data_IF_731394383242
#
_entry.id   IF_731394383242
#
_cell.length_a   1.000
_cell.length_b   1.000
_cell.length_c   1.000
_cell.angle_alpha   90.00
_cell.angle_beta   90.00
_cell.angle_gamma   90.00
#
_symmetry.space_group_name_H-M   'P 1'
#
loop_
_entity.id
_entity.type
_entity.pdbx_description
1 polymer ?
#
# COMPACT_ATOMS: atom_id res chain seq x y z
N UNK A 1 9.46 -3.91 58.78
CA UNK A 1 10.77 -3.38 57.54
C UNK A 1 10.42 -4.07 56.10
N UNK A 2 9.42 -3.62 55.79
CA UNK A 2 8.66 -4.14 54.15
C UNK A 2 9.73 -3.25 53.16
N UNK A 3 10.20 -4.47 52.72
CA UNK A 3 11.23 -3.82 51.13
C UNK A 3 10.01 -3.44 50.27
N UNK A 4 10.28 -2.59 49.85
CA UNK A 4 9.33 -1.47 48.53
C UNK A 4 10.08 -2.22 47.39
N UNK A 5 9.93 -3.10 46.31
CA UNK A 5 10.50 -3.48 45.17
C UNK A 5 10.13 -2.28 44.13
N UNK A 6 10.93 -1.59 43.61
CA UNK A 6 10.46 -0.51 42.74
C UNK A 6 9.82 -1.48 41.80
N UNK A 7 8.61 -1.01 40.88
CA UNK A 7 8.62 -1.45 39.76
C UNK A 7 9.61 -0.89 38.37
N UNK A 8 9.68 -1.83 38.09
CA UNK A 8 10.89 -0.57 36.79
C UNK A 8 9.98 0.07 35.82
N UNK A 9 10.23 1.12 35.36
CA UNK A 9 9.54 2.24 34.54
C UNK A 9 9.43 1.54 33.40
N UNK A 10 7.91 1.64 32.69
CA UNK A 10 7.69 0.64 31.13
C UNK A 10 8.08 2.15 30.33
N UNK A 11 8.94 2.21 29.34
CA UNK A 11 9.27 2.83 28.41
C UNK A 11 7.37 3.71 28.08
N UNK A 12 7.39 4.68 27.93
CA UNK A 12 6.55 5.59 27.55
C UNK A 12 6.76 5.17 26.06
N UNK A 13 5.50 4.88 25.36
CA UNK A 13 5.51 4.53 23.88
C UNK A 13 5.74 5.99 22.96
N UNK A 14 7.03 5.97 22.82
CA UNK A 14 7.50 7.07 21.97
C UNK A 14 6.38 7.15 20.56
N UNK A 15 5.93 8.12 20.17
CA UNK A 15 5.72 8.95 19.19
C UNK A 15 6.30 8.46 18.51
N UNK A 16 7.25 7.22 17.26
CA UNK A 16 8.11 7.83 16.09
C UNK A 16 7.26 9.05 15.35
N UNK A 17 8.52 9.58 15.51
CA UNK A 17 8.74 10.60 14.35
C UNK A 17 8.96 9.84 13.16
N UNK A 18 8.18 10.61 12.07
CA UNK A 18 8.75 10.18 10.66
C UNK A 18 9.94 10.10 10.16
N UNK A 19 10.50 7.93 10.38
CA UNK A 19 11.51 8.13 9.74
C UNK A 19 12.15 8.90 8.49
N UNK A 20 13.41 9.88 8.32
CA UNK A 20 13.34 10.61 7.42
C UNK A 20 14.27 9.97 6.06
N UNK A 21 14.80 8.41 7.09
CA UNK A 21 15.88 8.37 6.02
C UNK A 21 15.42 7.11 5.15
N UNK A 22 13.97 7.00 5.54
CA UNK A 22 13.57 6.10 4.53
C UNK A 22 11.92 6.06 3.77
N UNK A 23 12.01 5.75 2.81
CA UNK A 23 11.22 5.24 1.76
C UNK A 23 9.63 4.84 2.86
N UNK A 24 8.46 5.48 2.78
CA UNK A 24 7.27 5.22 3.53
C UNK A 24 6.19 4.80 2.67
N UNK A 25 5.84 3.49 2.84
CA UNK A 25 4.70 3.16 2.45
C UNK A 25 3.47 3.56 3.06
N UNK A 26 2.46 4.43 2.43
CA UNK A 26 0.86 4.82 3.37
C UNK A 26 0.16 4.29 2.05
N UNK A 27 -1.15 4.11 2.97
CA UNK A 27 -2.33 3.47 2.37
C UNK A 27 -3.79 4.70 2.68
N UNK A 28 -3.94 4.97 1.25
CA UNK A 28 -5.54 5.67 1.91
C UNK A 28 -6.62 4.65 1.05
N UNK A 29 -7.72 4.69 1.53
CA UNK A 29 -8.74 3.97 0.82
C UNK A 29 -9.62 5.10 -0.35
N UNK A 30 -9.71 4.41 -1.35
CA UNK A 30 -10.24 5.24 -2.58
C UNK A 30 -12.01 5.96 -1.99
N UNK A 31 -12.00 5.39 -0.70
CA UNK A 31 -13.90 5.94 -0.66
C UNK A 31 -13.53 7.00 0.29
N UNK A 32 -12.56 7.15 1.29
CA UNK A 32 -12.20 8.21 2.15
C UNK A 32 -10.96 9.08 1.59
N UNK A 33 -10.71 9.16 0.17
CA UNK A 33 -9.59 10.02 0.17
C UNK A 33 -8.90 11.28 0.76
N UNK A 34 -10.19 12.14 1.34
CA UNK A 34 -9.83 13.35 1.71
C UNK A 34 -9.64 12.87 3.68
N UNK A 35 -9.95 11.91 4.24
CA UNK A 35 -10.07 11.80 5.27
C UNK A 35 -8.57 11.23 5.97
N UNK A 36 -7.99 12.02 6.12
CA UNK A 36 -6.50 11.31 6.76
C UNK A 36 -6.52 10.86 7.52
N UNK A 37 -7.76 10.54 8.43
CA UNK A 37 -7.41 9.54 9.56
C UNK A 37 -7.94 8.17 9.17
N UNK A 38 -8.15 8.11 8.18
CA UNK A 38 -8.13 6.34 7.83
C UNK A 38 -6.57 5.71 6.97
N UNK A 39 -5.75 7.08 6.95
CA UNK A 39 -4.56 6.91 5.92
C UNK A 39 -3.46 6.08 7.42
N UNK A 40 -2.97 5.24 6.88
CA UNK A 40 -1.82 4.07 7.94
C UNK A 40 -0.92 3.41 7.05
N UNK A 41 0.33 4.22 7.95
CA UNK A 41 1.50 3.79 7.43
C UNK A 41 1.29 1.70 7.36
N UNK A 42 1.67 1.69 6.24
CA UNK A 42 2.21 0.12 5.83
C UNK A 42 3.36 -0.56 6.18
N UNK A 43 4.42 -0.10 5.47
CA UNK A 43 5.85 -0.09 5.79
C UNK A 43 7.29 0.74 5.73
N UNK A 44 8.35 0.67 6.22
CA UNK A 44 9.24 1.68 5.67
C UNK A 44 10.67 0.48 4.94
N UNK A 45 11.32 1.57 4.25
CA UNK A 45 11.75 0.45 3.63
C UNK A 45 13.00 1.35 2.97
N UNK A 46 14.21 0.86 2.88
CA UNK A 46 15.35 1.45 2.98
C UNK A 46 15.73 1.80 1.36
N UNK A 47 14.84 1.31 0.30
CA UNK A 47 15.17 2.03 -1.22
C UNK A 47 13.57 2.02 -1.81
N UNK A 48 13.82 3.05 -2.86
CA UNK A 48 12.59 3.28 -3.53
C UNK A 48 11.78 2.33 -3.96
N UNK A 49 13.04 1.24 -4.83
CA UNK A 49 12.20 -0.31 -5.10
C UNK A 49 11.46 -1.35 -4.29
N UNK A 50 12.27 -1.43 -3.44
CA UNK A 50 11.31 -2.20 -1.95
C UNK A 50 9.79 -1.84 -1.76
N UNK A 51 9.85 -0.14 -1.37
CA UNK A 51 9.00 0.53 -1.70
C UNK A 51 7.49 0.59 -2.35
N UNK A 52 8.24 0.66 -4.07
CA UNK A 52 7.23 0.10 -4.85
C UNK A 52 6.67 -1.58 -5.00
N UNK A 53 7.66 -2.12 -4.67
CA UNK A 53 7.12 -3.77 -4.44
C UNK A 53 6.20 -3.66 -3.81
N UNK A 54 6.29 -3.19 -2.16
CA UNK A 54 5.61 -3.58 -2.01
C UNK A 54 3.93 -2.58 -2.37
N UNK A 55 4.27 -1.56 -2.75
CA UNK A 55 2.58 -1.20 -3.22
C UNK A 55 2.26 -1.77 -4.09
N UNK A 56 2.61 -2.44 -5.34
CA UNK A 56 2.39 -3.45 -6.02
C UNK A 56 1.70 -4.61 -5.75
N UNK A 57 2.44 -5.17 -4.50
CA UNK A 57 2.23 -6.47 -3.67
C UNK A 57 0.31 -6.13 -2.85
N UNK A 58 0.45 -4.95 -2.65
CA UNK A 58 -0.99 -4.15 -2.13
C UNK A 58 -1.82 -4.54 -3.04
N UNK A 59 -1.91 -3.91 -4.41
CA UNK A 59 -2.68 -3.53 -5.59
C UNK A 59 -2.97 -5.33 -5.97
N UNK A 60 -1.98 -6.00 -6.07
CA UNK A 60 -2.06 -6.87 -6.86
C UNK A 60 -2.55 -8.25 -6.13
N UNK A 61 -2.58 -8.36 -4.31
CA UNK A 61 -3.59 -8.69 -3.39
C UNK A 61 -4.63 -8.52 -3.60
N UNK A 62 -5.57 -7.38 -3.70
CA UNK A 62 -6.71 -6.62 -4.18
C UNK A 62 -7.32 -6.92 -5.40
N UNK A 63 -6.41 -7.09 -6.18
CA UNK A 63 -7.16 -7.03 -7.84
C UNK A 63 -7.28 -9.06 -7.92
N UNK A 64 -5.83 -9.60 -7.16
CA UNK A 64 -6.63 -11.35 -6.99
C UNK A 64 -7.74 -11.38 -6.15
N UNK A 65 -8.24 -10.79 -5.41
CA UNK A 65 -9.50 -11.14 -4.69
C UNK A 65 -10.43 -10.76 -5.47
N UNK A 66 -10.35 -9.27 -6.12
CA UNK A 66 -11.87 -9.25 -6.65
C UNK A 66 -11.49 -9.78 -8.19
N UNK A 67 -11.18 -10.26 -8.36
CA UNK A 67 -11.14 -10.69 -9.71
C UNK A 67 -12.01 -12.13 -10.23
N UNK A 68 -12.65 -12.07 -11.02
CA UNK A 68 -13.64 -13.51 -11.49
C UNK A 68 -13.89 -13.83 -12.99
N UNK A 69 -13.66 -15.03 -13.28
CA UNK A 69 -13.82 -15.59 -14.25
C UNK A 69 -14.96 -14.71 -15.01
N UNK A 70 -14.39 -14.13 -16.73
CA UNK A 70 -15.05 -13.57 -17.24
C UNK A 70 -15.30 -12.01 -16.62
N UNK A 71 -14.53 -11.48 -15.86
CA UNK A 71 -14.32 -9.73 -15.81
C UNK A 71 -13.71 -9.45 -16.99
N UNK A 72 -14.03 -8.36 -17.75
CA UNK A 72 -12.87 -7.10 -18.90
C UNK A 72 -12.11 -6.74 -17.56
N UNK A 73 -10.80 -6.28 -18.26
CA UNK A 73 -9.97 -5.48 -17.66
C UNK A 73 -10.51 -4.31 -17.09
N UNK A 74 -11.63 -3.65 -17.80
CA UNK A 74 -12.23 -2.32 -17.33
C UNK A 74 -13.62 -2.78 -16.23
N UNK A 75 -14.34 -4.30 -16.07
CA UNK A 75 -14.86 -4.28 -15.09
C UNK A 75 -13.76 -4.19 -13.20
N UNK A 76 -12.57 -4.85 -13.80
CA UNK A 76 -11.92 -5.13 -12.57
C UNK A 76 -11.53 -3.48 -12.15
N UNK A 77 -11.01 -2.97 -13.66
CA UNK A 77 -10.06 -1.29 -12.58
C UNK A 77 -11.07 -0.66 -12.11
N UNK A 78 -13.00 -0.94 -12.45
CA UNK A 78 -13.55 0.17 -12.15
C UNK A 78 -14.06 -0.24 -10.87
N UNK A 79 -14.25 -1.40 -10.16
CA UNK A 79 -14.08 -1.98 -9.33
C UNK A 79 -12.94 -1.55 -7.88
N UNK A 80 -11.56 -1.99 -8.63
CA UNK A 80 -10.67 -1.07 -7.79
C UNK A 80 -10.41 0.42 -7.41
N UNK A 81 -10.82 0.90 -8.49
CA UNK A 81 -11.13 2.77 -8.47
C UNK A 81 -12.15 3.12 -7.21
N UNK A 82 -13.24 1.93 -6.90
CA UNK A 82 -14.05 2.61 -6.10
C UNK A 82 -13.85 2.28 -4.45
N UNK A 83 -13.30 1.28 -4.70
CA UNK A 83 -13.21 -0.24 -3.23
C UNK A 83 -12.06 -0.26 -2.48
N UNK A 84 -10.82 -0.28 -3.84
CA UNK A 84 -9.59 -0.40 -3.33
C UNK A 84 -8.67 0.66 -2.91
N UNK A 85 -7.30 -0.01 -1.97
CA UNK A 85 -6.16 0.44 -1.53
C UNK A 85 -5.69 1.69 -2.41
N UNK A 86 -5.42 3.08 -2.04
CA UNK A 86 -4.39 3.70 -2.94
C UNK A 86 -3.13 3.90 -1.79
N UNK A 87 -2.15 2.64 -2.33
CA UNK A 87 -0.71 2.80 -1.67
C UNK A 87 0.12 3.44 -2.48
N UNK A 88 0.67 4.54 -1.81
CA UNK A 88 1.80 5.76 -2.33
C UNK A 88 2.76 5.59 -1.33
N UNK A 89 4.04 6.16 -1.84
CA UNK A 89 5.20 6.36 -1.02
C UNK A 89 5.80 8.04 -0.73
N UNK A 90 5.68 8.32 0.19
CA UNK A 90 6.48 9.46 0.42
C UNK A 90 8.13 9.28 0.87
N UNK A 91 8.55 9.85 0.17
CA UNK A 91 9.91 10.08 0.29
C UNK A 91 10.73 10.45 0.69
N UNK A 92 12.10 10.27 1.39
CA UNK A 92 13.13 11.15 2.37
C UNK A 92 13.10 12.57 1.82
N UNK A 93 13.49 13.63 2.43
CA UNK A 93 13.78 15.12 2.43
C UNK A 93 15.09 14.71 1.01
N UNK A 94 14.86 15.14 -0.15
CA UNK A 94 16.18 15.62 -1.23
C UNK A 94 16.35 14.14 -1.98
N UNK A 95 15.39 12.96 -1.65
CA UNK A 95 15.22 12.10 -2.76
C UNK A 95 13.79 11.47 -3.25
N UNK A 96 13.08 12.70 -3.72
CA UNK A 96 11.90 12.78 -4.30
C UNK A 96 12.32 12.03 -5.85
N UNK A 97 11.32 11.19 -5.96
CA UNK A 97 11.64 10.56 -7.80
C UNK A 97 10.42 10.93 -8.45
N UNK A 98 10.94 11.10 -9.75
CA UNK A 98 9.77 11.77 -10.33
C UNK A 98 9.58 11.26 -11.97
N UNK A 99 8.56 10.07 -12.03
CA UNK A 99 7.15 10.30 -12.02
C UNK A 99 7.38 9.67 -10.94
N UNK A 100 6.44 9.92 -9.50
CA UNK A 100 6.23 8.96 -8.61
C UNK A 100 5.35 7.55 -8.94
N UNK A 101 5.62 6.59 -7.78
CA UNK A 101 4.56 5.60 -8.12
C UNK A 101 3.32 5.96 -8.19
N UNK A 102 2.69 5.32 -9.36
CA UNK A 102 0.44 5.86 -8.82
C UNK A 102 -0.37 3.94 -8.95
N UNK A 103 -0.36 4.04 -7.97
CA UNK A 103 -1.48 3.19 -7.49
C UNK A 103 -2.60 2.90 -8.49
N UNK A 104 -2.87 3.97 -9.17
CA UNK A 104 -4.06 3.73 -10.61
C UNK A 104 -3.55 3.53 -11.73
N UNK A 105 -2.12 3.58 -12.02
CA UNK A 105 -1.50 3.39 -13.39
C UNK A 105 -0.82 1.76 -13.02
N UNK A 106 -0.75 1.82 -11.70
CA UNK A 106 -0.30 0.20 -11.72
C UNK A 106 -1.11 -0.80 -12.08
N UNK A 107 -2.45 -0.53 -11.50
CA UNK A 107 -3.58 -1.14 -11.30
C UNK A 107 -4.18 -1.47 -13.25
N UNK A 108 -3.84 -0.27 -13.66
CA UNK A 108 -4.64 -0.26 -15.25
C UNK A 108 -4.11 -1.03 -15.80
N UNK A 109 -2.61 -1.01 -15.50
CA UNK A 109 -1.95 -2.09 -16.58
C UNK A 109 -2.04 -3.43 -15.84
N UNK A 110 -2.34 -3.96 -14.65
CA UNK A 110 -2.54 -5.18 -13.96
C UNK A 110 -3.73 -6.03 -14.24
N UNK A 111 -4.58 -4.98 -14.77
CA UNK A 111 -6.20 -5.81 -15.26
C UNK A 111 -6.15 -6.10 -16.73
N UNK A 112 -5.41 -5.01 -17.48
CA UNK A 112 -5.31 -5.77 -18.67
C UNK A 112 -4.11 -7.42 -18.72
N UNK A 113 -3.55 -6.94 -17.64
CA UNK A 113 -2.65 -8.51 -17.80
C UNK A 113 -3.10 -10.13 -17.15
N UNK A 114 -4.28 -9.28 -15.93
CA UNK A 114 -4.95 -10.78 -15.63
C UNK A 114 -6.10 -11.51 -16.25
N UNK A 115 -6.85 -10.19 -16.90
CA UNK A 115 -7.33 -10.61 -17.99
C UNK A 115 -7.30 -11.27 -19.52
N UNK A 116 -6.12 -10.97 -20.08
CA UNK A 116 -5.59 -11.56 -21.25
C UNK A 116 -5.10 -12.83 -20.77
N UNK A 117 -4.53 -13.24 -19.19
CA UNK A 117 -4.28 -15.11 -19.31
C UNK A 117 -5.79 -15.42 -19.63
N UNK A 118 -6.77 -14.84 -18.79
CA UNK A 118 -7.59 -15.74 -18.46
C UNK A 118 -8.61 -15.92 -20.03
N UNK A 119 -8.18 -15.33 -20.96
CA UNK A 119 -8.89 -15.36 -22.44
C UNK A 119 -8.32 -16.76 -23.30
N UNK A 120 -7.42 -17.50 -22.37
CA UNK A 120 -6.73 -18.57 -22.92
C UNK A 120 -7.57 -19.89 -22.37
N UNK A 121 -8.15 -20.61 -23.36
CA UNK A 121 -8.94 -21.70 -23.46
C UNK A 121 -7.77 -22.73 -22.42
N UNK A 122 -8.09 -23.27 -21.37
CA UNK A 122 -7.36 -24.68 -20.84
C UNK A 122 -7.86 -25.59 -21.94
N UNK A 123 -6.39 -25.99 -22.17
CA UNK A 123 -6.56 -27.31 -23.23
C UNK A 123 -6.95 -28.29 -22.29
#
# INVERSE_FOLDING_TARGET
MAVVRRIPDQPKLERQEPDESHYQVFVDDHFHYRDESHRYLDGKFPTYDEAVERCRAIVDSELDDAFKPGFTAEDLFEKYSLFGSDPFIKTPPGLRVDPPFSAWNYALERCETLTRVSTVPKA
#
